data_IF_989643770993
#
_entry.id   IF_989643770993
#
_cell.length_a   1.000
_cell.length_b   1.000
_cell.length_c   1.000
_cell.angle_alpha   90.00
_cell.angle_beta   90.00
_cell.angle_gamma   90.00
#
_symmetry.space_group_name_H-M   'P 1'
#
loop_
_entity.id
_entity.type
_entity.pdbx_description
1 polymer ?
#
# COMPACT_ATOMS: atom_id res chain seq x y z
N UNK A 1 7.25 -5.07 -20.84
CA UNK A 1 6.97 -4.32 -19.97
C UNK A 1 6.63 -4.75 -18.54
N UNK A 2 7.16 -4.76 -17.53
CA UNK A 2 6.19 -5.48 -16.83
C UNK A 2 5.36 -4.35 -15.94
N UNK A 3 3.90 -4.02 -16.51
CA UNK A 3 3.21 -3.19 -15.95
C UNK A 3 3.05 -3.17 -14.27
N UNK A 4 3.47 -2.35 -13.48
CA UNK A 4 3.14 -2.86 -11.72
C UNK A 4 1.67 -2.12 -11.82
N UNK A 5 0.62 -3.26 -11.97
CA UNK A 5 -0.74 -2.74 -11.65
C UNK A 5 -1.02 -2.56 -10.24
N UNK A 6 -0.53 -3.22 -9.03
CA UNK A 6 -0.37 -3.32 -8.10
C UNK A 6 0.26 -1.98 -6.90
N UNK A 7 -0.41 -1.30 -6.04
CA UNK A 7 0.14 -0.69 -5.49
C UNK A 7 0.87 -0.94 -3.99
N UNK A 8 0.07 -1.80 -3.23
CA UNK A 8 0.62 -2.34 -2.04
C UNK A 8 0.86 -3.85 -2.13
N UNK A 9 1.40 -4.41 -1.41
CA UNK A 9 1.70 -5.57 -0.82
C UNK A 9 1.59 -6.26 0.58
N UNK A 10 0.96 -7.29 0.40
CA UNK A 10 1.16 -8.37 1.83
C UNK A 10 2.42 -7.66 2.72
N UNK A 11 2.32 -7.01 4.07
CA UNK A 11 2.88 -6.66 4.94
C UNK A 11 3.42 -4.96 5.01
N UNK A 12 2.99 -4.28 4.08
CA UNK A 12 3.64 -3.09 3.36
C UNK A 12 2.89 -2.67 5.07
N UNK A 13 3.76 -1.18 5.69
CA UNK A 13 3.00 -0.30 6.35
C UNK A 13 2.32 0.33 5.83
N UNK A 14 1.66 1.17 6.08
CA UNK A 14 -0.16 2.07 5.33
C UNK A 14 -0.08 2.92 6.70
N UNK A 15 -0.54 4.58 6.17
CA UNK A 15 -2.02 5.13 6.79
C UNK A 15 -2.69 6.17 5.71
N UNK A 16 -3.42 6.62 6.53
CA UNK A 16 -4.11 7.90 5.93
C UNK A 16 -4.37 8.85 6.24
N UNK A 17 -3.68 10.01 5.93
CA UNK A 17 -3.40 11.63 6.25
C UNK A 17 -4.76 12.11 6.75
N UNK A 18 -5.91 12.13 6.06
CA UNK A 18 -7.19 12.65 6.26
C UNK A 18 -7.69 12.16 7.34
N UNK A 19 -7.47 10.41 7.68
CA UNK A 19 -8.32 9.59 8.30
C UNK A 19 -7.18 9.30 9.61
N UNK A 20 -6.16 10.57 10.43
CA UNK A 20 -5.41 10.07 11.62
C UNK A 20 -6.32 9.30 12.50
N UNK A 21 -7.57 9.17 12.77
CA UNK A 21 -8.22 8.44 13.92
C UNK A 21 -7.81 6.64 13.83
N UNK A 22 -7.72 6.02 12.50
CA UNK A 22 -7.43 4.92 11.91
C UNK A 22 -6.16 4.58 12.66
N UNK A 23 -5.14 5.46 12.79
CA UNK A 23 -3.97 5.10 13.02
C UNK A 23 -2.61 4.69 12.04
N UNK A 24 -1.56 3.83 12.10
CA UNK A 24 -1.37 3.12 11.23
C UNK A 24 -2.11 1.61 11.09
N UNK A 25 -1.66 1.23 9.41
CA UNK A 25 -2.01 -0.27 9.90
C UNK A 25 -0.92 -0.83 8.80
N UNK A 26 -1.27 -2.31 8.25
CA UNK A 26 -0.59 -3.12 8.03
C UNK A 26 -1.20 -4.11 6.86
N UNK A 27 -0.79 -4.06 5.47
CA UNK A 27 -1.43 -4.88 4.88
C UNK A 27 -1.71 -6.06 5.35
N UNK A 28 -2.91 -7.07 5.66
CA UNK A 28 -3.08 -8.35 6.14
C UNK A 28 -3.41 -9.32 4.87
N UNK A 29 -3.95 -9.07 4.14
CA UNK A 29 -4.21 -9.61 2.47
C UNK A 29 -4.17 -8.77 1.47
N UNK A 30 -3.88 -10.03 0.46
CA UNK A 30 -3.86 -9.43 -0.89
C UNK A 30 -4.63 -10.47 -2.01
N UNK A 31 -5.71 -10.33 -2.65
CA UNK A 31 -6.75 -10.44 -3.47
C UNK A 31 -6.66 -10.10 -4.73
N UNK A 32 -5.46 -10.82 -5.34
CA UNK A 32 -5.58 -10.01 -7.02
C UNK A 32 -5.96 -11.83 -8.04
N UNK A 33 -6.78 -10.59 -9.23
CA UNK A 33 -7.16 -11.90 -10.03
C UNK A 33 -6.35 -11.43 -11.15
N UNK A 34 -6.27 -12.82 -12.05
CA UNK A 34 -5.39 -12.63 -13.48
C UNK A 34 -6.27 -12.49 -14.40
N UNK A 35 -7.88 -12.30 -14.16
CA UNK A 35 -8.75 -12.12 -15.47
C UNK A 35 -9.31 -10.85 -15.47
N UNK A 36 -9.13 -10.15 -16.46
CA UNK A 36 -9.31 -9.02 -16.88
C UNK A 36 -10.81 -8.32 -16.55
N UNK A 37 -10.45 -7.31 -15.78
CA UNK A 37 -11.39 -6.94 -15.00
C UNK A 37 -11.64 -7.53 -13.85
N UNK A 38 -10.64 -8.73 -13.33
CA UNK A 38 -11.34 -9.33 -12.06
C UNK A 38 -10.56 -8.71 -10.90
N UNK A 39 -11.42 -9.07 -10.06
CA UNK A 39 -10.26 -8.29 -8.33
C UNK A 39 -9.00 -8.27 -7.88
N UNK A 40 -9.09 -6.78 -7.61
CA UNK A 40 -7.97 -6.55 -7.06
C UNK A 40 -7.86 -5.30 -5.75
N UNK A 41 -7.38 -6.13 -4.72
CA UNK A 41 -8.31 -5.50 -3.56
C UNK A 41 -7.16 -5.66 -2.54
N UNK A 42 -6.66 -5.04 -1.48
CA UNK A 42 -6.04 -5.28 -0.13
C UNK A 42 -7.24 -5.23 0.88
N UNK A 43 -6.76 -5.82 2.26
CA UNK A 43 -7.37 -5.76 3.18
C UNK A 43 -5.76 -5.34 4.67
N UNK A 44 -6.15 -4.13 4.93
CA UNK A 44 -5.69 -3.52 5.82
C UNK A 44 -6.04 -3.81 7.22
N UNK A 45 -5.44 -4.01 8.42
CA UNK A 45 -5.78 -4.15 9.50
C UNK A 45 -5.43 -2.80 10.17
N UNK A 46 -5.85 -2.07 10.60
CA UNK A 46 -5.17 -0.62 11.41
C UNK A 46 -5.36 -0.62 12.79
N UNK A 47 -4.29 0.21 13.65
CA UNK A 47 -4.04 0.38 14.71
C UNK A 47 -5.63 0.80 15.77
N UNK A 48 -6.80 0.97 14.57
CA UNK A 48 -8.07 1.22 15.54
C UNK A 48 -8.56 -0.36 15.50
N UNK A 49 -7.81 -1.12 15.12
CA UNK A 49 -8.26 -2.41 15.39
C UNK A 49 -9.72 -2.93 14.27
N UNK A 50 -10.13 -1.79 13.35
CA UNK A 50 -10.90 -2.23 12.16
C UNK A 50 -10.23 -2.82 10.71
N UNK A 51 -10.64 -3.59 10.50
CA UNK A 51 -10.31 -3.94 9.05
C UNK A 51 -10.66 -3.75 8.10
N UNK A 52 -10.15 -2.67 6.92
CA UNK A 52 -10.69 -2.25 5.69
C UNK A 52 -9.89 -2.73 4.55
N UNK A 53 -11.27 -2.98 3.46
CA UNK A 53 -10.78 -3.52 2.12
C UNK A 53 -10.96 -2.06 1.21
N UNK A 54 -9.71 -2.20 0.45
CA UNK A 54 -9.46 -1.52 -0.52
C UNK A 54 -9.18 -1.86 -1.85
N UNK A 55 -9.43 -0.89 -3.17
CA UNK A 55 -9.18 -1.03 -4.70
C UNK A 55 -7.64 -0.79 -4.42
N UNK A 56 -7.08 -1.96 -4.96
CA UNK A 56 -5.41 -1.90 -4.58
C UNK A 56 -4.78 -1.50 -6.52
N UNK A 57 -5.81 -1.37 -7.33
CA UNK A 57 -5.51 -1.54 -8.74
C UNK A 57 -5.16 -0.22 -9.12
N UNK A 58 -3.58 0.16 -9.63
CA UNK A 58 -3.11 1.38 -10.03
C UNK A 58 -3.66 2.28 -11.58
N UNK A 59 -4.39 1.42 -11.92
CA UNK A 59 -5.31 1.45 -13.39
C UNK A 59 -7.11 1.79 -12.77
N UNK A 60 -7.64 1.74 -11.62
CA UNK A 60 -8.56 2.34 -11.08
C UNK A 60 -8.76 3.27 -10.79
N UNK A 61 -9.58 4.27 -10.95
CA UNK A 61 -9.48 5.76 -10.28
C UNK A 61 -9.75 5.74 -8.66
N UNK A 62 -10.64 4.09 -8.31
CA UNK A 62 -10.72 4.07 -7.27
C UNK A 62 -10.00 3.41 -6.37
N UNK A 63 -8.70 3.16 -6.76
CA UNK A 63 -7.21 2.81 -6.20
C UNK A 63 -7.12 3.42 -4.84
N UNK A 64 -6.56 2.82 -3.76
CA UNK A 64 -6.17 3.22 -2.54
C UNK A 64 -5.45 4.14 -2.65
N UNK A 65 -4.39 4.66 -3.63
CA UNK A 65 -3.50 5.53 -3.82
C UNK A 65 -3.80 6.48 -3.97
N UNK A 66 -4.88 6.81 -5.24
CA UNK A 66 -5.53 7.99 -5.44
C UNK A 66 -6.94 8.31 -4.27
N UNK A 67 -7.20 7.68 -3.31
CA UNK A 67 -8.39 7.68 -2.42
C UNK A 67 -7.33 8.10 -1.21
N UNK A 68 -6.17 8.02 -1.26
CA UNK A 68 -5.48 8.79 0.45
C UNK A 68 -4.31 7.44 0.57
N UNK A 69 -4.80 6.49 0.81
CA UNK A 69 -4.13 5.10 1.48
C UNK A 69 -2.09 5.95 1.32
N UNK A 70 -1.24 6.14 2.12
CA UNK A 70 0.21 5.98 1.98
C UNK A 70 0.92 5.02 2.25
N UNK A 71 2.12 4.68 1.69
CA UNK A 71 2.75 3.59 2.26
C UNK A 71 4.12 3.95 3.03
N UNK A 72 3.95 3.81 4.26
CA UNK A 72 5.29 3.95 5.31
C UNK A 72 6.29 4.03 4.18
N UNK A 73 7.50 4.78 4.50
CA UNK A 73 8.43 4.81 3.55
C UNK A 73 9.66 3.66 4.69
N UNK A 74 9.70 2.43 4.43
CA UNK A 74 11.38 1.28 4.90
C UNK A 74 11.98 2.31 4.99
N UNK A 75 12.52 2.48 6.49
CA UNK A 75 14.18 3.32 6.74
C UNK A 75 15.19 1.51 6.64
N UNK A 76 15.94 1.37 6.11
CA UNK A 76 17.36 0.72 5.83
C UNK A 76 18.09 1.21 7.18
N UNK A 77 18.18 0.32 8.09
CA UNK A 77 19.38 1.05 8.66
C UNK A 77 20.79 0.10 7.96
N UNK A 78 21.64 1.00 7.45
CA UNK A 78 22.88 0.22 7.17
C UNK A 78 24.23 -0.33 8.07
N UNK A 79 24.97 -1.39 7.60
CA UNK A 79 25.85 -1.98 8.88
C UNK A 79 26.86 -0.54 9.89
N UNK A 80 26.73 0.85 9.14
CA UNK A 80 27.42 2.04 10.06
C UNK A 80 26.01 2.59 10.97
N UNK A 81 24.74 2.18 10.96
CA UNK A 81 23.95 2.55 11.47
C UNK A 81 22.81 3.74 11.05
N UNK A 82 23.53 3.93 9.49
CA UNK A 82 22.77 5.27 8.87
C UNK A 82 21.85 5.06 8.47
N UNK A 83 20.39 5.76 9.03
CA UNK A 83 18.95 5.56 8.77
C UNK A 83 19.00 6.30 7.46
N UNK A 84 19.04 5.08 6.27
CA UNK A 84 18.51 5.89 4.93
C UNK A 84 17.07 5.24 4.34
N UNK A 85 16.10 6.69 3.77
CA UNK A 85 14.63 6.01 3.33
C UNK A 85 15.18 4.87 2.12
N UNK A 86 14.21 4.20 1.83
CA UNK A 86 14.34 3.24 1.26
C UNK A 86 13.05 3.97 -0.11
N UNK A 87 14.11 4.47 -1.26
CA UNK A 87 13.52 4.47 -2.34
C UNK A 87 12.79 4.19 -2.66
N UNK A 88 11.57 3.42 -2.61
CA UNK A 88 10.49 2.83 -3.40
C UNK A 88 10.30 3.95 -5.00
N UNK A 89 10.51 3.09 -5.82
CA UNK A 89 10.76 3.26 -7.30
C UNK A 89 9.12 2.87 -7.79
N UNK A 90 9.04 4.55 -7.44
CA UNK A 90 7.60 4.54 -8.14
C UNK A 90 7.90 4.83 -9.77
N UNK A 91 7.64 3.42 -10.62
CA UNK A 91 8.28 3.83 -11.93
C UNK A 91 6.95 4.49 -12.39
N UNK A 92 7.04 6.08 -12.86
CA UNK A 92 6.24 6.85 -13.36
C UNK A 92 6.13 6.85 -15.14
N UNK A 93 5.02 6.71 -15.60
CA UNK A 93 4.83 7.35 -17.01
C UNK A 93 3.67 7.88 -17.45
#
# INVERSE_FOLDING_TARGET
MRVVRLYLRLGDRVYHPERVEWGYGAVVEEMTSVVDGGTCLVRVLFEDGVQRTFNNDLDSEMCCYFMGVRRERAVREDRRGRRRAVRARISGR
#
